data_IF_453253804980
#
_entry.id   IF_453253804980
#
_cell.length_a   1.000
_cell.length_b   1.000
_cell.length_c   1.000
_cell.angle_alpha   90.00
_cell.angle_beta   90.00
_cell.angle_gamma   90.00
#
_symmetry.space_group_name_H-M   'P 1'
#
loop_
_entity.id
_entity.type
_entity.pdbx_description
1 polymer ?
#
# COMPACT_ATOMS: atom_id res chain seq x y z
N UNK A 1 5.80 -2.53 -12.87
CA UNK A 1 6.15 -2.04 -11.90
C UNK A 1 5.54 -3.53 -10.62
N UNK A 2 6.93 -3.57 -9.91
CA UNK A 2 6.83 -4.77 -9.20
C UNK A 2 6.94 -4.10 -7.71
N UNK A 3 5.98 -4.68 -7.15
CA UNK A 3 4.86 -5.05 -5.68
C UNK A 3 5.95 -6.38 -4.94
N UNK A 4 6.60 -5.65 -3.79
CA UNK A 4 6.54 -6.77 -2.85
C UNK A 4 5.57 -7.12 -1.70
N UNK A 5 5.13 -8.36 -1.47
CA UNK A 5 4.05 -8.80 -0.31
C UNK A 5 4.82 -9.89 0.49
N UNK A 6 4.29 -9.69 1.56
CA UNK A 6 5.02 -10.06 2.96
C UNK A 6 3.38 -10.40 3.47
N UNK A 7 3.70 -11.77 4.11
CA UNK A 7 3.06 -11.83 5.75
C UNK A 7 3.23 -11.08 6.82
N UNK A 8 2.74 -10.92 7.50
CA UNK A 8 2.48 -10.26 8.96
C UNK A 8 3.99 -10.34 9.26
N UNK A 9 4.46 -11.56 9.49
CA UNK A 9 5.54 -12.22 10.30
C UNK A 9 6.55 -11.58 9.81
N UNK A 10 6.73 -12.37 8.08
CA UNK A 10 7.92 -11.68 7.55
C UNK A 10 8.04 -10.37 7.11
N UNK A 11 7.54 -9.19 7.49
CA UNK A 11 7.54 -7.96 7.13
C UNK A 11 8.13 -7.67 8.61
N UNK A 12 7.55 -7.99 9.49
CA UNK A 12 8.77 -7.56 10.68
C UNK A 12 9.85 -8.46 10.82
N UNK A 13 10.00 -9.23 10.43
CA UNK A 13 11.25 -9.92 10.00
C UNK A 13 12.05 -9.24 8.81
N UNK A 14 11.31 -8.90 7.82
CA UNK A 14 12.01 -7.86 7.14
C UNK A 14 13.08 -6.81 7.12
N UNK A 15 12.25 -5.93 8.10
CA UNK A 15 12.29 -4.81 9.08
C UNK A 15 13.63 -4.67 9.71
N UNK A 16 13.73 -5.94 10.23
CA UNK A 16 15.29 -6.06 11.14
C UNK A 16 16.12 -6.74 9.99
N UNK A 17 16.12 -6.88 9.32
CA UNK A 17 17.31 -7.18 7.52
C UNK A 17 17.77 -5.74 7.32
N UNK A 18 16.37 -5.21 6.61
CA UNK A 18 16.72 -3.97 5.93
C UNK A 18 17.44 -2.91 6.52
N UNK A 19 17.68 -2.91 8.11
CA UNK A 19 17.81 -1.88 9.04
C UNK A 19 19.36 -2.35 8.78
N UNK A 20 20.21 -3.39 8.55
CA UNK A 20 21.81 -3.63 8.41
C UNK A 20 22.50 -3.89 7.42
N UNK A 21 21.35 -4.42 6.54
CA UNK A 21 21.28 -5.18 5.00
C UNK A 21 20.78 -4.06 3.80
N UNK A 22 20.50 -2.73 4.04
CA UNK A 22 20.15 -2.10 2.95
C UNK A 22 21.12 -1.15 2.37
N UNK A 23 21.42 -1.18 1.46
CA UNK A 23 22.30 -0.28 0.40
C UNK A 23 21.90 0.79 0.87
N UNK A 24 23.28 2.32 1.06
CA UNK A 24 23.23 3.57 1.30
C UNK A 24 22.19 4.23 0.14
N UNK A 25 22.44 3.52 -0.83
CA UNK A 25 21.53 4.61 -1.75
C UNK A 25 20.03 4.14 -2.05
N UNK A 26 19.71 2.99 -0.78
CA UNK A 26 18.37 2.81 -0.75
C UNK A 26 17.63 3.44 0.48
N UNK A 27 16.22 3.36 1.04
CA UNK A 27 15.91 3.26 2.40
C UNK A 27 14.09 2.88 2.64
N UNK A 28 14.34 2.31 3.76
CA UNK A 28 13.38 2.11 4.00
C UNK A 28 12.05 3.43 4.61
N UNK A 29 11.53 3.37 3.66
CA UNK A 29 10.05 4.64 4.40
C UNK A 29 8.77 4.14 4.67
N UNK A 30 9.01 4.45 5.70
CA UNK A 30 7.38 3.87 6.91
C UNK A 30 6.48 4.96 6.79
N UNK A 31 5.10 4.32 6.37
CA UNK A 31 3.93 5.67 6.31
C UNK A 31 3.85 6.67 7.01
N UNK A 32 4.23 6.62 8.70
CA UNK A 32 4.58 7.19 9.83
C UNK A 32 5.75 8.19 9.94
N UNK A 33 6.67 8.26 8.74
CA UNK A 33 7.78 9.13 8.93
C UNK A 33 7.78 10.15 8.07
N UNK A 34 6.64 10.51 7.60
CA UNK A 34 6.49 11.55 6.69
C UNK A 34 5.95 12.91 7.82
N UNK A 35 7.35 14.28 7.30
CA UNK A 35 7.02 15.20 8.05
C UNK A 35 6.90 15.34 9.30
N UNK A 36 8.07 14.72 9.75
CA UNK A 36 8.21 14.17 11.23
C UNK A 36 6.76 13.43 11.87
N UNK A 37 6.35 12.89 11.26
CA UNK A 37 5.11 11.93 11.65
C UNK A 37 3.65 12.33 11.54
N UNK A 38 3.86 13.52 10.88
CA UNK A 38 2.28 14.42 10.86
C UNK A 38 2.03 14.38 9.25
N UNK A 39 2.31 14.30 8.72
CA UNK A 39 2.23 14.09 6.90
C UNK A 39 1.61 12.75 6.69
N UNK A 40 0.51 12.58 5.84
CA UNK A 40 -0.27 11.02 5.87
C UNK A 40 -0.51 11.15 4.29
N UNK A 41 0.23 10.23 3.56
CA UNK A 41 0.23 9.53 2.69
C UNK A 41 -0.91 8.43 1.97
N UNK A 42 -0.11 7.29 2.88
CA UNK A 42 -0.80 6.14 2.81
C UNK A 42 -0.34 5.84 3.66
N UNK A 43 -0.59 4.19 3.91
CA UNK A 43 -0.56 3.38 5.16
C UNK A 43 0.88 2.09 4.28
N UNK A 44 0.83 2.24 2.98
CA UNK A 44 2.18 1.48 2.48
C UNK A 44 3.02 1.50 2.70
N UNK A 45 3.91 1.14 3.47
CA UNK A 45 5.90 1.14 3.18
C UNK A 45 6.38 0.72 1.76
N UNK A 46 7.27 1.20 1.46
CA UNK A 46 7.83 1.26 0.32
C UNK A 46 9.78 1.57 0.48
N UNK A 47 10.25 0.70 -0.37
CA UNK A 47 11.49 1.05 -0.49
C UNK A 47 11.89 2.19 -1.78
N UNK A 48 12.17 3.34 -1.59
CA UNK A 48 13.07 4.48 -2.48
C UNK A 48 14.34 3.93 -2.69
N UNK A 49 15.08 4.51 -3.94
CA UNK A 49 15.93 4.33 -4.64
C UNK A 49 16.24 6.04 -4.52
N UNK A 50 17.28 6.42 -3.66
CA UNK A 50 17.61 7.87 -3.49
C UNK A 50 18.00 8.48 -4.64
N UNK A 51 18.95 7.26 -5.60
CA UNK A 51 19.74 8.10 -6.52
C UNK A 51 18.83 8.26 -7.73
N UNK A 52 17.39 8.77 -7.89
CA UNK A 52 16.63 8.32 -8.66
C UNK A 52 15.34 9.60 -8.67
N UNK A 53 14.81 10.20 -9.66
CA UNK A 53 13.49 11.48 -9.52
C UNK A 53 12.74 10.87 -10.25
N UNK A 54 11.73 11.14 -10.12
CA UNK A 54 10.07 11.18 -10.74
C UNK A 54 9.59 12.18 -11.23
N UNK A 55 9.26 12.99 -10.21
CA UNK A 55 8.49 14.21 -10.15
C UNK A 55 9.71 15.70 -9.83
N UNK A 56 9.15 16.63 -10.84
CA UNK A 56 9.77 17.78 -10.55
C UNK A 56 9.13 18.64 -9.14
N UNK A 57 9.76 19.26 -8.50
CA UNK A 57 9.82 19.72 -7.19
C UNK A 57 8.69 20.52 -6.91
N UNK A 58 7.95 20.37 -5.80
CA UNK A 58 6.59 20.91 -5.15
C UNK A 58 6.36 20.95 -4.10
N UNK A 59 6.23 22.16 -3.05
CA UNK A 59 5.35 22.07 -2.21
C UNK A 59 4.66 20.31 -1.97
N UNK A 60 4.37 19.74 -1.92
CA UNK A 60 3.27 18.49 -2.51
C UNK A 60 5.04 17.53 -1.73
N UNK A 61 5.97 17.49 -2.86
CA UNK A 61 7.20 16.81 -3.11
C UNK A 61 7.56 17.25 -1.56
N UNK A 62 7.99 18.52 -1.41
CA UNK A 62 8.58 18.73 0.26
C UNK A 62 7.38 18.54 1.66
N UNK A 63 6.10 18.89 1.43
CA UNK A 63 5.53 18.28 2.32
C UNK A 63 5.98 17.19 2.73
N UNK A 64 6.43 15.87 1.68
CA UNK A 64 6.66 14.32 2.33
C UNK A 64 8.20 14.16 2.14
N UNK A 65 9.13 15.43 2.30
CA UNK A 65 10.11 15.00 2.74
C UNK A 65 10.82 14.96 1.73
N UNK A 66 10.48 15.33 0.29
CA UNK A 66 11.01 14.54 -0.88
C UNK A 66 10.79 13.21 -1.30
N UNK A 67 10.78 12.56 -0.32
CA UNK A 67 10.52 10.64 -0.19
C UNK A 67 9.76 10.08 -1.79
N UNK A 68 8.63 11.35 -1.68
CA UNK A 68 7.82 10.19 -2.91
C UNK A 68 8.18 10.63 -4.17
N UNK A 69 9.50 11.47 -4.31
CA UNK A 69 10.22 11.71 -5.88
C UNK A 69 11.04 11.29 -6.39
N UNK A 70 11.16 9.83 -5.57
CA UNK A 70 12.45 8.58 -5.99
C UNK A 70 11.51 7.57 -6.29
N UNK A 71 11.97 6.78 -7.22
CA UNK A 71 11.63 5.12 -7.79
C UNK A 71 11.44 4.51 -6.60
N UNK A 72 10.20 3.46 -6.15
CA UNK A 72 9.73 2.93 -4.82
C UNK A 72 9.54 1.94 -5.67
N UNK A 73 9.80 0.73 -4.79
CA UNK A 73 9.05 -0.36 -4.16
C UNK A 73 7.76 -0.52 -3.09
N UNK A 74 6.72 -0.98 -3.83
CA UNK A 74 5.60 -0.94 -3.09
C UNK A 74 5.50 -2.39 -1.44
N UNK A 75 5.72 -2.28 -0.37
CA UNK A 75 5.44 -3.40 0.67
C UNK A 75 4.12 -4.01 1.25
N UNK A 76 3.89 -4.66 0.71
CA UNK A 76 2.34 -5.01 0.82
C UNK A 76 1.81 -6.17 1.59
N UNK A 77 0.93 -5.81 2.55
CA UNK A 77 1.05 -6.67 4.30
C UNK A 77 -0.20 -8.30 3.82
N UNK A 78 0.17 -8.92 3.98
CA UNK A 78 -1.56 -10.02 3.68
C UNK A 78 -1.54 -9.92 5.17
N UNK A 79 -2.67 -9.45 5.83
CA UNK A 79 -3.24 -10.11 7.56
C UNK A 79 -4.54 -10.95 6.81
N UNK A 80 -4.89 -11.43 8.19
CA UNK A 80 -5.86 -12.21 8.17
C UNK A 80 -7.50 -11.77 8.00
N UNK A 81 -8.10 -12.51 7.16
CA UNK A 81 -9.96 -11.61 7.68
C UNK A 81 -10.54 -13.26 8.44
N UNK A 82 -11.24 -12.07 9.49
CA UNK A 82 -12.08 -12.97 10.11
C UNK A 82 -12.98 -14.00 9.30
N UNK A 83 -13.67 -15.40 9.67
CA UNK A 83 -14.22 -16.32 9.32
C UNK A 83 -15.75 -15.95 9.05
N UNK A 84 -16.21 -15.58 8.09
CA UNK A 84 -17.77 -14.91 7.88
C UNK A 84 -17.72 -13.60 7.49
N UNK A 85 -18.80 -13.59 6.24
CA UNK A 85 -18.88 -12.71 5.21
C UNK A 85 -19.12 -11.07 6.07
N UNK A 86 -20.07 -10.89 7.31
CA UNK A 86 -20.27 -10.39 7.56
C UNK A 86 -18.83 -9.23 8.72
N UNK A 87 -18.36 -10.52 9.23
CA UNK A 87 -17.38 -9.68 10.28
C UNK A 87 -16.17 -9.15 9.00
N UNK A 88 -16.02 -9.76 7.94
CA UNK A 88 -14.97 -9.54 7.00
C UNK A 88 -15.20 -8.28 6.23
N UNK A 89 -16.53 -7.92 6.07
CA UNK A 89 -17.28 -6.62 5.95
C UNK A 89 -17.14 -5.47 6.77
N UNK A 90 -17.28 -5.86 8.19
CA UNK A 90 -16.66 -5.13 9.36
C UNK A 90 -15.17 -4.73 9.21
N UNK A 91 -14.55 -5.34 9.10
CA UNK A 91 -13.25 -5.22 8.83
C UNK A 91 -12.74 -4.11 7.70
N UNK A 92 -13.51 -4.70 6.89
CA UNK A 92 -13.21 -3.75 5.67
C UNK A 92 -13.40 -2.52 6.15
N UNK A 93 -14.84 -2.20 6.12
CA UNK A 93 -15.77 -1.35 6.69
C UNK A 93 -14.64 -0.35 7.69
N UNK A 94 -14.46 -0.67 8.70
CA UNK A 94 -13.66 -0.17 9.56
C UNK A 94 -12.11 -0.04 9.23
N UNK A 95 -11.58 -0.34 8.20
CA UNK A 95 -10.35 0.30 7.63
C UNK A 95 -10.39 1.31 6.94
N UNK A 96 -11.31 1.36 5.98
CA UNK A 96 -11.74 2.32 5.50
C UNK A 96 -12.79 3.86 6.14
N UNK A 97 -13.16 3.52 7.10
CA UNK A 97 -13.43 4.79 8.20
C UNK A 97 -11.82 5.09 8.67
N UNK A 98 -11.20 4.35 9.18
CA UNK A 98 -9.84 4.65 9.57
C UNK A 98 -8.73 5.49 8.12
N UNK A 99 -8.85 5.06 7.30
CA UNK A 99 -8.45 5.50 5.87
C UNK A 99 -8.56 6.83 5.93
N UNK A 100 -10.07 7.29 6.18
CA UNK A 100 -11.12 8.28 5.69
C UNK A 100 -10.44 9.63 7.17
N UNK A 101 -9.96 9.12 8.68
CA UNK A 101 -9.55 9.69 9.27
C UNK A 101 -8.23 10.13 9.49
N UNK A 102 -7.22 9.24 8.55
CA UNK A 102 -6.00 9.51 8.27
C UNK A 102 -5.90 10.71 7.04
N UNK A 103 -6.88 10.42 6.47
CA UNK A 103 -6.52 12.10 4.83
C UNK A 103 -7.03 13.25 5.46
N UNK A 104 -7.48 13.05 6.81
CA UNK A 104 -7.30 15.05 7.48
C UNK A 104 -5.73 15.65 7.78
N UNK A 105 -4.80 14.34 7.02
CA UNK A 105 -3.56 14.72 7.64
C UNK A 105 -2.25 14.90 6.39
N UNK A 106 -3.68 14.73 4.79
CA UNK A 106 -2.82 14.73 3.80
C UNK A 106 -2.51 16.33 3.33
N UNK A 107 -1.49 16.23 2.45
CA UNK A 107 -1.20 17.50 1.87
C UNK A 107 -2.53 18.57 1.09
N UNK A 108 -2.73 17.87 0.09
CA UNK A 108 -4.42 18.07 -0.71
C UNK A 108 -4.84 17.58 -0.39
N UNK A 109 -6.35 17.18 0.02
CA UNK A 109 -7.47 16.29 -0.53
C UNK A 109 -8.39 16.65 -1.31
N UNK A 110 -8.18 16.10 -2.61
CA UNK A 110 -8.61 16.56 -3.63
C UNK A 110 -10.27 15.70 -3.70
N UNK A 111 -11.00 16.17 -3.48
CA UNK A 111 -12.53 16.34 -3.39
C UNK A 111 -13.32 15.43 -5.12
N UNK A 112 -12.45 16.17 -6.27
CA UNK A 112 -13.28 16.16 -7.67
C UNK A 112 -13.40 14.54 -7.80
N UNK A 113 -13.03 13.77 -7.53
CA UNK A 113 -13.14 12.63 -7.87
C UNK A 113 -13.94 11.60 -7.12
N UNK A 114 -14.77 12.35 -5.98
CA UNK A 114 -15.89 11.92 -5.16
C UNK A 114 -17.46 12.27 -5.72
N UNK A 115 -18.24 10.98 -5.32
CA UNK A 115 -19.56 11.07 -5.46
C UNK A 115 -19.96 12.13 -4.43
N UNK A 116 -21.04 13.28 -4.59
CA UNK A 116 -21.54 14.27 -3.34
C UNK A 116 -21.94 13.63 -1.88
N UNK A 117 -21.92 12.05 -1.82
CA UNK A 117 -22.32 11.03 -0.56
C UNK A 117 -20.62 11.03 -0.11
N UNK A 118 -19.90 10.72 -0.80
CA UNK A 118 -18.70 10.30 -1.06
C UNK A 118 -18.07 11.55 0.01
N UNK A 119 -17.56 12.57 -0.51
CA UNK A 119 -17.24 14.04 -0.41
C UNK A 119 -17.84 14.45 1.11
N UNK A 120 -19.42 14.45 1.88
CA UNK A 120 -19.65 14.56 2.81
C UNK A 120 -18.74 13.28 3.80
N UNK A 121 -18.93 11.80 3.52
CA UNK A 121 -18.59 10.88 4.58
C UNK A 121 -17.26 11.51 4.44
N UNK A 122 -16.51 10.66 3.53
CA UNK A 122 -14.42 11.71 3.73
C UNK A 122 -14.12 13.19 4.34
N UNK A 123 -14.94 14.09 3.55
CA UNK A 123 -14.87 15.41 4.57
C UNK A 123 -14.98 15.67 6.24
N UNK A 124 -15.99 14.53 5.99
CA UNK A 124 -16.16 14.28 7.71
C UNK A 124 -15.61 13.94 8.47
N UNK A 125 -14.87 12.55 8.37
CA UNK A 125 -13.71 11.93 8.63
C UNK A 125 -12.63 12.80 8.48
N UNK A 126 -12.07 12.86 7.46
CA UNK A 126 -10.82 14.35 7.13
C UNK A 126 -11.11 14.95 8.46
N UNK A 127 -12.08 16.08 8.52
CA UNK A 127 -11.83 17.10 9.69
C UNK A 127 -11.88 16.15 11.00
N UNK A 128 -12.46 15.43 11.22
CA UNK A 128 -12.17 14.77 12.77
C UNK A 128 -10.81 14.00 12.98
N UNK A 129 -10.70 13.38 11.66
CA UNK A 129 -9.33 13.13 11.86
C UNK A 129 -8.21 14.00 12.43
N UNK A 130 -8.27 15.55 11.77
CA UNK A 130 -7.42 16.43 11.94
C UNK A 130 -7.42 16.43 13.60
N UNK A 131 -7.95 16.04 14.48
CA UNK A 131 -8.35 15.88 15.74
C UNK A 131 -7.69 15.15 16.53
N UNK A 132 -7.19 13.77 15.88
CA UNK A 132 -6.47 12.73 15.98
C UNK A 132 -5.41 12.67 15.77
N UNK A 133 -4.34 12.74 16.46
CA UNK A 133 -3.15 12.48 16.41
C UNK A 133 -2.23 11.53 15.42
N UNK A 134 -1.70 12.11 14.07
CA UNK A 134 -1.23 10.38 13.35
C UNK A 134 -1.18 9.24 13.74
N UNK A 135 -0.05 9.47 14.78
CA UNK A 135 0.53 8.24 15.30
C UNK A 135 -0.55 7.64 16.25
N UNK A 136 -2.29 7.86 16.50
CA UNK A 136 -2.85 7.30 17.07
C UNK A 136 -3.67 6.64 16.21
N UNK A 137 -3.73 6.96 15.00
CA UNK A 137 -4.58 6.68 13.48
C UNK A 137 -3.93 5.47 13.21
N UNK A 138 -2.67 5.66 13.39
CA UNK A 138 -1.56 4.75 12.41
C UNK A 138 -1.84 3.05 13.61
N UNK A 139 -1.72 3.43 14.95
CA UNK A 139 -1.87 2.88 16.26
C UNK A 139 -3.32 1.58 16.06
N UNK A 140 -4.58 2.72 15.66
CA UNK A 140 -5.61 2.14 15.33
C UNK A 140 -6.22 0.94 13.93
N UNK A 141 -5.41 1.81 12.55
CA UNK A 141 -4.88 0.85 11.29
C UNK A 141 -4.66 -0.37 11.98
N UNK A 142 -3.50 -0.61 12.59
CA UNK A 142 -2.32 -1.87 12.98
C UNK A 142 -3.27 -2.78 14.11
N UNK A 143 -4.16 -2.02 14.94
CA UNK A 143 -5.14 -3.02 15.47
C UNK A 143 -6.29 -3.60 14.88
N UNK A 144 -6.80 -3.44 13.87
CA UNK A 144 -8.03 -3.84 13.01
C UNK A 144 -6.98 -5.14 12.37
N UNK A 145 -5.80 -4.28 11.28
CA UNK A 145 -5.32 -5.54 10.80
C UNK A 145 -4.84 -6.31 11.96
N UNK A 146 -4.63 -6.76 13.30
CA UNK A 146 -4.04 -7.55 13.80
C UNK A 146 -5.35 -8.70 14.48
N UNK A 147 -6.17 -7.85 14.94
CA UNK A 147 -7.59 -8.00 15.14
C UNK A 147 -8.21 -9.54 15.16
N UNK A 148 -7.65 -10.02 14.07
CA UNK A 148 -8.01 -11.54 13.22
C UNK A 148 -7.02 -12.31 13.40
N UNK A 149 -5.60 -12.17 13.73
CA UNK A 149 -4.11 -12.82 13.59
C UNK A 149 -4.45 -14.19 14.34
N UNK A 150 -5.17 -14.50 14.89
CA UNK A 150 -5.44 -15.68 15.42
C UNK A 150 -6.75 -16.63 15.11
N UNK A 151 -7.14 -15.94 14.05
CA UNK A 151 -8.41 -16.39 13.37
C UNK A 151 -7.65 -17.91 12.91
N UNK A 152 -8.35 -19.15 12.27
CA UNK A 152 -8.32 -20.15 11.83
C UNK A 152 -8.61 -20.02 10.51
N UNK A 153 -9.67 -19.05 9.89
CA UNK A 153 -9.56 -18.54 8.58
C UNK A 153 -8.44 -18.89 7.61
N UNK A 154 -8.82 -18.98 6.32
CA UNK A 154 -7.73 -19.14 5.37
C UNK A 154 -8.25 -18.05 4.25
N UNK A 155 -8.63 -16.75 4.55
CA UNK A 155 -8.51 -15.72 3.81
C UNK A 155 -7.16 -14.65 4.23
N UNK A 156 -6.97 -14.37 3.26
CA UNK A 156 -5.83 -13.00 3.58
C UNK A 156 -6.67 -11.78 2.67
N UNK A 157 -6.44 -10.71 3.18
CA UNK A 157 -6.20 -9.64 2.33
C UNK A 157 -5.50 -8.52 2.80
N UNK A 158 -5.36 -7.49 2.07
CA UNK A 158 -4.19 -6.58 1.86
C UNK A 158 -4.60 -5.21 3.02
N UNK A 159 -4.02 -5.08 4.12
CA UNK A 159 -4.37 -4.58 5.16
C UNK A 159 -3.88 -2.91 5.08
N UNK A 160 -3.04 -2.92 4.29
CA UNK A 160 -2.36 -1.56 4.16
C UNK A 160 -2.36 -0.77 3.15
N UNK A 161 -3.30 -1.52 2.12
CA UNK A 161 -3.60 -1.26 0.84
C UNK A 161 -4.61 -0.06 0.71
N UNK A 162 -5.08 0.72 -0.14
CA UNK A 162 -6.25 1.75 -0.37
C UNK A 162 -7.31 1.30 -0.30
N UNK A 163 -8.40 2.46 0.27
CA UNK A 163 -9.48 1.30 0.16
C UNK A 163 -10.24 1.05 -0.65
N UNK A 164 -9.69 0.63 -2.15
CA UNK A 164 -10.43 0.13 -3.46
C UNK A 164 -9.87 -1.21 -3.72
N UNK A 165 -9.16 -1.31 -2.46
CA UNK A 165 -8.09 -2.97 -2.80
C UNK A 165 -8.48 -3.69 -2.02
N UNK A 166 -9.37 -3.28 -0.83
CA UNK A 166 -9.78 -3.84 0.35
C UNK A 166 -10.63 -5.43 0.19
N UNK A 167 -11.47 -5.11 -0.55
CA UNK A 167 -12.27 -6.02 -1.41
C UNK A 167 -11.30 -7.56 -2.07
N UNK A 168 -10.01 -7.18 -2.42
CA UNK A 168 -9.56 -8.35 -2.87
C UNK A 168 -9.03 -8.92 -1.58
N UNK A 169 -9.49 -10.57 -1.99
CA UNK A 169 -9.57 -11.49 -0.95
C UNK A 169 -8.49 -13.10 -1.40
N UNK A 170 -7.44 -13.19 -0.61
CA UNK A 170 -6.59 -14.11 -1.09
C UNK A 170 -6.99 -15.59 -0.03
N UNK A 171 -6.53 -16.57 -0.84
CA UNK A 171 -6.74 -17.79 0.29
C UNK A 171 -5.29 -17.95 0.19
N UNK A 172 -5.59 -18.09 1.64
CA UNK A 172 -3.56 -18.33 2.32
C UNK A 172 -2.63 -19.33 1.16
N UNK A 173 -3.59 -20.94 0.60
CA UNK A 173 -2.65 -21.55 0.12
C UNK A 173 -1.95 -21.04 -1.59
N UNK A 174 -2.83 -20.14 -1.96
CA UNK A 174 -2.41 -19.14 -3.03
C UNK A 174 -0.87 -18.18 -2.67
N UNK A 175 -1.03 -17.86 -1.55
CA UNK A 175 0.22 -17.48 -0.84
C UNK A 175 1.11 -18.01 -0.05
N UNK A 176 0.63 -19.19 -0.15
CA UNK A 176 1.85 -19.97 1.23
C UNK A 176 2.97 -20.70 -0.16
N UNK A 177 4.14 -20.57 -0.13
CA UNK A 177 5.05 -20.86 -0.81
C UNK A 177 5.30 -20.31 -1.90
N UNK A 178 6.62 -20.56 -2.26
CA UNK A 178 7.26 -19.23 -3.41
C UNK A 178 7.56 -20.10 -5.10
N UNK A 179 8.11 -19.65 -5.96
CA UNK A 179 8.35 -20.43 -6.77
C UNK A 179 9.36 -18.83 -7.53
N UNK A 180 10.58 -19.55 -8.19
CA UNK A 180 11.34 -18.81 -9.46
C UNK A 180 10.84 -18.44 -10.23
N UNK A 181 10.45 -16.99 -10.87
CA UNK A 181 9.89 -17.25 -12.23
C UNK A 181 10.91 -15.73 -13.22
N UNK A 182 11.09 -16.18 -14.48
CA UNK A 182 11.92 -15.18 -14.95
C UNK A 182 11.51 -13.68 -15.29
N UNK A 183 12.30 -12.93 -15.02
CA UNK A 183 11.85 -11.51 -15.03
C UNK A 183 12.96 -10.41 -15.27
N UNK A 184 12.72 -10.22 -17.09
CA UNK A 184 13.39 -9.60 -17.38
C UNK A 184 14.99 -10.03 -17.96
N UNK A 185 15.54 -9.76 -17.38
CA UNK A 185 16.91 -10.38 -16.77
C UNK A 185 17.67 -11.01 -15.87
N UNK A 186 16.32 -10.93 -15.04
CA UNK A 186 16.76 -11.65 -13.49
C UNK A 186 15.55 -12.89 -12.70
N UNK A 187 15.54 -13.01 -12.06
CA UNK A 187 14.46 -13.89 -11.48
C UNK A 187 13.93 -13.42 -10.29
N UNK A 188 12.61 -13.52 -10.20
CA UNK A 188 11.84 -12.87 -9.09
C UNK A 188 11.00 -14.41 -8.36
N UNK A 189 10.94 -14.05 -7.29
CA UNK A 189 10.37 -14.88 -6.02
C UNK A 189 8.88 -14.41 -6.38
N UNK A 190 7.61 -15.39 -6.91
CA UNK A 190 6.28 -15.35 -6.74
C UNK A 190 5.69 -16.11 -6.36
N UNK A 191 4.22 -15.62 -5.86
CA UNK A 191 3.74 -16.89 -5.37
C UNK A 191 3.19 -17.95 -5.79
N UNK A 192 3.50 -19.12 -5.11
CA UNK A 192 3.02 -20.61 -6.12
C UNK A 192 1.66 -20.69 -6.46
N UNK A 193 0.94 -19.93 -5.82
CA UNK A 193 -0.72 -19.43 -6.66
C UNK A 193 -0.97 -18.33 -7.32
N UNK A 194 0.30 -17.61 -7.92
CA UNK A 194 0.15 -16.48 -8.94
C UNK A 194 -1.09 -16.23 -9.62
N UNK A 195 -1.27 -17.40 -10.43
CA UNK A 195 -2.41 -17.40 -11.37
C UNK A 195 -3.87 -17.21 -10.83
N UNK A 196 -4.07 -17.60 -9.55
CA UNK A 196 -4.94 -17.30 -8.99
C UNK A 196 -5.60 -15.97 -8.28
N UNK A 197 -4.11 -15.39 -7.99
CA UNK A 197 -3.51 -14.07 -7.10
C UNK A 197 -3.88 -13.54 -8.36
N UNK A 198 -3.60 -13.50 -9.45
CA UNK A 198 -4.24 -12.27 -10.97
C UNK A 198 -5.39 -12.00 -11.17
N UNK A 199 -6.10 -13.49 -11.19
CA UNK A 199 -7.57 -13.66 -11.14
C UNK A 199 -8.07 -12.80 -10.52
N UNK A 200 -7.73 -13.14 -9.25
CA UNK A 200 -8.59 -12.38 -8.24
C UNK A 200 -8.22 -10.71 -8.27
N UNK A 201 -7.62 -10.05 -8.75
CA UNK A 201 -6.71 -8.68 -8.62
C UNK A 201 -7.60 -7.84 -10.13
N UNK A 202 -7.46 -9.09 -10.92
CA UNK A 202 -7.75 -8.21 -12.70
C UNK A 202 -8.28 -8.85 -13.29
N UNK A 203 -9.09 -10.11 -12.51
CA UNK A 203 -10.07 -11.14 -13.60
C UNK A 203 -9.39 -11.40 -14.67
N UNK A 204 -9.58 -11.29 -15.71
CA UNK A 204 -9.06 -12.29 -16.82
C UNK A 204 -7.80 -11.13 -17.50
N UNK A 205 -6.81 -11.33 -16.47
CA UNK A 205 -5.50 -10.48 -16.63
C UNK A 205 -4.82 -11.00 -18.09
N UNK A 206 -4.78 -12.10 -18.75
CA UNK A 206 -4.41 -12.37 -19.43
C UNK A 206 -5.42 -11.82 -21.34
N UNK A 207 -6.25 -10.97 -21.12
CA UNK A 207 -6.94 -10.06 -21.64
C UNK A 207 -6.04 -8.48 -21.43
N UNK A 208 -5.48 -8.43 -22.92
CA UNK A 208 -5.33 -6.63 -22.64
C UNK A 208 -6.31 -5.92 -22.72
N UNK A 209 -6.36 -4.62 -21.89
CA UNK A 209 -6.94 -3.84 -22.13
C UNK A 209 -7.52 -3.14 -23.27
N UNK A 210 -8.53 -2.31 -23.56
CA UNK A 210 -9.11 -1.76 -24.48
C UNK A 210 -7.78 -0.72 -24.74
N UNK A 211 -7.28 -0.12 -26.12
CA UNK A 211 -6.37 0.69 -26.51
C UNK A 211 -6.16 1.81 -25.74
N UNK A 212 -7.79 2.21 -25.26
CA UNK A 212 -7.83 3.61 -24.81
C UNK A 212 -7.50 3.58 -23.57
N UNK A 213 -7.72 2.28 -22.88
CA UNK A 213 -7.19 2.41 -20.97
C UNK A 213 -6.11 1.76 -20.98
N UNK A 214 -4.76 1.81 -21.74
CA UNK A 214 -3.64 1.30 -21.84
C UNK A 214 -2.52 2.73 -21.69
N UNK A 215 -3.32 3.35 -20.78
CA UNK A 215 -2.80 4.46 -20.21
C UNK A 215 -2.25 4.18 -19.35
N UNK A 216 -0.50 4.79 -18.97
CA UNK A 216 0.54 4.57 -18.03
C UNK A 216 -0.24 5.12 -16.62
N UNK A 217 -0.75 4.45 -15.52
CA UNK A 217 -1.34 4.91 -14.12
C UNK A 217 -0.34 6.43 -13.20
N UNK A 218 1.09 5.65 -13.67
CA UNK A 218 1.82 6.88 -12.79
C UNK A 218 2.82 7.66 -14.18
N UNK A 219 2.20 8.45 -14.63
CA UNK A 219 2.90 9.42 -15.76
C UNK A 219 3.69 10.75 -14.94
N UNK A 220 5.45 9.52 -14.82
CA UNK A 220 6.31 10.38 -14.87
C UNK A 220 6.79 10.61 -15.77
N UNK A 221 6.75 11.89 -16.11
CA UNK A 221 7.30 12.05 -17.74
C UNK A 221 8.70 12.21 -17.61
N UNK A 222 9.49 12.01 -16.46
CA UNK A 222 10.93 11.93 -17.05
C UNK A 222 11.52 11.30 -15.48
N UNK A 223 11.77 10.12 -15.47
CA UNK A 223 12.44 9.22 -14.63
C UNK A 223 14.07 9.46 -14.92
N UNK A 224 14.96 10.44 -14.04
CA UNK A 224 16.23 10.21 -14.26
C UNK A 224 16.47 9.64 -13.23
N UNK A 225 17.89 8.59 -13.36
CA UNK A 225 18.54 7.91 -12.27
C UNK A 225 19.77 8.36 -12.48
N UNK A 226 20.96 8.71 -11.25
CA UNK A 226 22.07 8.94 -10.91
C UNK A 226 22.83 8.28 -11.13
N UNK A 227 23.97 8.12 -12.09
CA UNK A 227 25.17 7.23 -11.73
C UNK A 227 26.01 8.05 -10.58
N UNK A 228 27.26 7.39 -10.38
CA UNK A 228 27.98 8.04 -9.31
C UNK A 228 28.65 9.14 -9.56
#
# INVERSE_FOLDING_TARGET
>A
DADIVFTRNQFEAFKKVVKRELPDTMELVEPGSFHGGKAFYDFTPRIIYKKSRMHPDSDKMDYYDGKLNHLWVDLFILDKLPKGKAAAEITRFLHKAIYGLAMGHRHDLDYSKYSLMHKIFVGGLATAGKLIPLKAIFAMQKAIALKDRHSKGDLRYYSNYQPDYLYVTLHKDWCEGVIDAPFEDTTLMIPKGWDPVLKEIYGNYMQLPPEEQRIPTHSSLQIQVYDE
#
